data_IF_158292236355
#
_entry.id   IF_158292236355
#
_cell.length_a   1.000
_cell.length_b   1.000
_cell.length_c   1.000
_cell.angle_alpha   90.00
_cell.angle_beta   90.00
_cell.angle_gamma   90.00
#
_symmetry.space_group_name_H-M   'P 1'
#
loop_
_entity.id
_entity.type
_entity.pdbx_description
1 polymer ?
#
# COMPACT_ATOMS: atom_id res chain seq x y z
N UNK A 1 13.32 -12.09 -17.77
CA UNK A 1 12.29 -11.84 -16.87
C UNK A 1 11.47 -11.02 -17.16
N UNK A 2 9.97 -10.71 -17.10
CA UNK A 2 9.15 -9.49 -17.61
C UNK A 2 8.70 -8.59 -15.67
N UNK A 3 9.36 -7.55 -15.82
CA UNK A 3 8.78 -6.98 -14.35
C UNK A 3 8.86 -5.59 -14.39
N UNK A 4 8.80 -4.58 -13.53
CA UNK A 4 8.26 -3.39 -12.85
C UNK A 4 9.76 -2.87 -12.43
N UNK A 5 10.69 -2.18 -13.18
CA UNK A 5 11.62 -2.10 -11.55
C UNK A 5 11.09 -0.41 -11.12
N UNK A 6 11.22 -0.83 -9.87
CA UNK A 6 10.83 0.07 -8.75
C UNK A 6 12.17 1.57 -9.25
N UNK A 7 12.94 0.94 -9.05
CA UNK A 7 14.16 2.14 -9.18
C UNK A 7 14.03 3.39 -9.97
N UNK A 8 13.94 3.06 -11.45
CA UNK A 8 13.72 3.36 -12.73
C UNK A 8 12.37 3.25 -13.35
N UNK A 9 11.12 2.82 -13.06
CA UNK A 9 10.25 2.65 -13.86
C UNK A 9 10.07 2.28 -14.70
N UNK A 10 10.82 1.85 -14.93
CA UNK A 10 10.86 0.59 -16.45
C UNK A 10 10.06 -0.84 -16.05
N UNK A 11 9.28 -1.06 -17.33
CA UNK A 11 8.99 -1.98 -16.87
C UNK A 11 10.30 -2.98 -17.97
N UNK A 12 10.95 -3.91 -17.64
CA UNK A 12 12.20 -4.82 -18.27
C UNK A 12 11.72 -6.13 -18.37
N UNK A 13 12.35 -6.55 -19.28
CA UNK A 13 13.20 -7.96 -19.59
C UNK A 13 14.32 -8.26 -18.41
N UNK A 14 13.88 -8.31 -17.36
CA UNK A 14 15.19 -8.09 -16.13
C UNK A 14 16.00 -9.63 -16.22
N UNK A 15 17.52 -9.56 -16.64
CA UNK A 15 18.23 -10.35 -16.51
C UNK A 15 18.66 -11.24 -15.47
N UNK A 16 18.06 -12.57 -15.34
CA UNK A 16 18.30 -13.78 -14.52
C UNK A 16 19.95 -14.05 -14.11
N UNK A 17 20.91 -13.53 -12.89
CA UNK A 17 22.19 -13.26 -12.58
C UNK A 17 21.82 -14.68 -12.00
N UNK A 18 21.48 -14.85 -11.39
CA UNK A 18 21.27 -16.68 -10.45
C UNK A 18 19.78 -16.78 -10.01
N UNK A 19 19.80 -18.35 -9.39
CA UNK A 19 18.52 -18.62 -8.88
C UNK A 19 18.88 -19.99 -7.62
N UNK A 20 17.60 -19.81 -6.63
CA UNK A 20 17.66 -20.68 -5.65
C UNK A 20 16.28 -21.54 -5.37
N UNK A 21 16.52 -22.88 -5.29
CA UNK A 21 14.96 -23.44 -4.95
C UNK A 21 14.85 -24.39 -4.11
N UNK A 22 14.36 -23.82 -2.94
CA UNK A 22 13.37 -24.27 -1.56
C UNK A 22 11.96 -24.95 -1.76
N UNK A 23 12.27 -25.80 -1.16
CA UNK A 23 10.65 -26.22 -1.01
C UNK A 23 10.33 -26.84 0.40
N UNK A 24 9.53 -26.02 1.52
CA UNK A 24 8.91 -26.66 2.41
C UNK A 24 7.59 -27.35 2.06
N UNK A 25 7.91 -28.70 2.66
CA UNK A 25 6.71 -29.90 2.49
C UNK A 25 5.76 -29.34 3.84
N UNK A 26 5.90 -28.79 4.74
CA UNK A 26 4.43 -28.29 5.54
C UNK A 26 3.55 -26.96 4.98
N UNK A 27 4.17 -26.31 5.02
CA UNK A 27 3.98 -24.70 4.45
C UNK A 27 3.82 -24.02 3.03
N UNK A 28 4.26 -24.71 2.04
CA UNK A 28 4.59 -24.41 0.60
C UNK A 28 3.52 -25.21 -0.16
N UNK A 29 3.10 -24.47 -1.40
CA UNK A 29 2.22 -25.08 -1.91
C UNK A 29 2.64 -26.12 -3.24
N UNK A 30 4.24 -26.00 -3.32
CA UNK A 30 5.05 -26.38 -4.08
C UNK A 30 6.59 -25.75 -3.97
N UNK A 31 7.24 -26.42 -4.49
CA UNK A 31 8.96 -25.85 -5.11
C UNK A 31 8.59 -24.14 -5.45
N UNK A 32 9.36 -23.66 -4.29
CA UNK A 32 10.15 -22.12 -4.33
C UNK A 32 10.94 -22.19 -5.38
N UNK A 33 11.21 -21.12 -6.41
CA UNK A 33 12.39 -20.59 -7.05
C UNK A 33 11.83 -19.31 -6.65
N UNK A 34 13.56 -18.64 -6.19
CA UNK A 34 14.17 -17.03 -6.13
C UNK A 34 15.22 -17.20 -7.09
N UNK A 35 14.40 -15.62 -7.62
CA UNK A 35 15.73 -15.98 -8.76
C UNK A 35 16.04 -14.11 -8.53
N UNK A 36 17.03 -14.10 -8.34
CA UNK A 36 18.18 -13.04 -8.67
C UNK A 36 18.27 -12.15 -9.80
N UNK A 37 17.74 -11.21 -10.17
CA UNK A 37 17.42 -10.03 -11.77
C UNK A 37 18.63 -8.97 -11.42
N UNK A 38 18.78 -8.46 -12.61
CA UNK A 38 19.80 -7.33 -12.91
C UNK A 38 18.56 -6.50 -13.68
N UNK A 39 18.56 -5.70 -13.43
CA UNK A 39 17.42 -4.13 -14.40
C UNK A 39 18.31 -4.08 -15.58
N UNK A 40 17.85 -4.24 -16.81
CA UNK A 40 18.45 -3.66 -18.05
C UNK A 40 18.91 -2.56 -17.75
N UNK A 41 18.05 -1.63 -17.33
CA UNK A 41 17.93 0.07 -17.72
C UNK A 41 19.07 0.83 -16.88
N UNK A 42 19.01 0.33 -15.51
CA UNK A 42 19.69 0.91 -14.24
C UNK A 42 20.39 0.31 -13.76
N UNK A 43 20.85 -1.04 -13.99
CA UNK A 43 21.84 -2.15 -13.40
C UNK A 43 21.15 -2.12 -11.54
N UNK A 44 20.28 -1.67 -11.19
CA UNK A 44 20.00 -2.16 -10.17
C UNK A 44 19.37 -3.72 -9.62
N UNK A 45 19.47 -4.11 -8.46
CA UNK A 45 19.20 -5.91 -8.40
C UNK A 45 17.45 -5.63 -7.85
N UNK A 46 16.86 -6.89 -8.38
CA UNK A 46 15.71 -6.90 -7.86
C UNK A 46 15.47 -8.92 -7.60
N UNK A 47 14.45 -9.25 -7.40
CA UNK A 47 13.94 -10.50 -6.78
C UNK A 47 13.01 -10.88 -6.97
N UNK A 48 12.65 -12.00 -7.58
CA UNK A 48 11.46 -12.19 -8.01
C UNK A 48 11.18 -13.73 -7.57
N UNK A 49 10.01 -14.40 -6.87
CA UNK A 49 9.47 -15.54 -6.67
C UNK A 49 8.70 -16.11 -7.50
N UNK A 50 8.74 -17.44 -7.53
CA UNK A 50 7.47 -17.96 -8.55
C UNK A 50 7.43 -19.72 -7.49
N UNK A 51 6.16 -19.97 -7.54
CA UNK A 51 6.11 -21.43 -7.46
C UNK A 51 5.63 -22.15 -8.08
N UNK A 52 6.31 -23.72 -7.82
CA UNK A 52 5.89 -24.42 -9.20
C UNK A 52 4.24 -24.96 -8.55
N UNK A 53 3.88 -25.16 -9.22
CA UNK A 53 2.42 -25.79 -9.37
C UNK A 53 2.22 -27.07 -10.75
N UNK A 54 1.36 -27.90 -10.21
CA UNK A 54 1.19 -29.41 -10.73
C UNK A 54 -1.01 -29.33 -11.20
N UNK A 55 -0.77 -29.02 -12.74
CA UNK A 55 -2.44 -29.08 -12.89
C UNK A 55 -3.06 -30.15 -13.34
N UNK A 56 -2.68 -31.20 -13.26
CA UNK A 56 -3.25 -32.59 -13.57
C UNK A 56 -2.77 -33.47 -14.90
N UNK A 57 -1.36 -32.87 -15.87
CA UNK A 57 -0.98 -32.64 -16.75
C UNK A 57 0.45 -32.63 -16.67
N UNK A 58 0.73 -31.76 -15.84
CA UNK A 58 2.70 -31.24 -16.05
C UNK A 58 2.26 -30.27 -14.79
N UNK A 59 3.66 -30.25 -14.14
CA UNK A 59 4.29 -29.45 -13.49
C UNK A 59 4.63 -27.89 -14.24
N UNK A 60 4.47 -26.87 -13.48
CA UNK A 60 5.09 -25.33 -14.67
C UNK A 60 4.92 -24.08 -13.03
N UNK A 61 5.61 -23.45 -13.82
CA UNK A 61 6.01 -22.63 -12.76
C UNK A 61 4.88 -21.05 -13.18
N UNK A 62 4.54 -20.53 -11.84
CA UNK A 62 4.03 -19.41 -11.34
C UNK A 62 4.48 -18.01 -12.31
N UNK A 63 3.92 -17.03 -13.01
CA UNK A 63 4.07 -15.81 -13.62
C UNK A 63 5.22 -15.65 -12.39
N UNK A 64 6.55 -15.00 -12.18
CA UNK A 64 7.44 -14.36 -11.43
C UNK A 64 6.81 -12.64 -11.23
N UNK A 65 6.68 -13.14 -9.36
CA UNK A 65 6.17 -11.71 -8.76
C UNK A 65 7.00 -11.07 -8.38
N UNK A 66 7.28 -9.79 -7.86
CA UNK A 66 8.55 -9.46 -7.68
C UNK A 66 8.73 -9.49 -5.84
N UNK A 67 9.55 -10.03 -5.20
CA UNK A 67 9.66 -10.12 -4.22
C UNK A 67 10.54 -9.04 -3.42
N UNK A 68 11.88 -8.72 -4.05
CA UNK A 68 12.52 -7.44 -3.40
C UNK A 68 13.09 -7.07 -4.63
N UNK A 69 13.01 -5.10 -4.75
CA UNK A 69 12.23 -4.48 -3.78
C UNK A 69 10.48 -4.80 -3.41
N UNK A 70 10.49 -5.22 -1.85
CA UNK A 70 9.01 -5.85 -1.89
C UNK A 70 8.26 -4.76 -3.29
N UNK A 71 7.21 -5.37 -3.78
CA UNK A 71 6.27 -4.21 -4.74
C UNK A 71 5.36 -3.51 -3.53
N UNK A 72 4.93 -2.44 -3.78
CA UNK A 72 4.02 -1.83 -2.85
C UNK A 72 3.21 -2.34 -2.21
N UNK A 73 2.91 -2.31 -1.13
CA UNK A 73 1.98 -3.29 -0.31
C UNK A 73 0.73 -3.14 -0.62
N UNK A 74 0.05 -4.21 -1.19
CA UNK A 74 -1.67 -4.75 -1.05
C UNK A 74 -2.33 -4.21 0.54
N UNK A 75 -3.01 -3.30 0.03
CA UNK A 75 -4.20 -2.13 1.20
C UNK A 75 -4.95 -3.59 1.74
N UNK A 76 -4.91 -3.67 3.08
CA UNK A 76 -5.82 -4.33 3.69
C UNK A 76 -7.65 -4.71 3.23
N UNK A 77 -7.70 -5.58 3.15
CA UNK A 77 -9.82 -5.21 3.04
C UNK A 77 -10.34 -4.86 3.91
N UNK A 78 -9.48 -4.64 5.04
CA UNK A 78 -10.26 -3.81 6.04
C UNK A 78 -10.43 -2.63 6.18
N UNK A 79 -9.37 -1.95 5.34
CA UNK A 79 -9.80 -0.01 4.57
C UNK A 79 -10.50 -0.11 3.50
N UNK A 80 -11.71 0.68 3.43
CA UNK A 80 -12.50 0.56 2.64
C UNK A 80 -12.72 0.87 1.26
N UNK A 81 -13.83 0.05 0.37
CA UNK A 81 -13.23 0.02 -1.13
C UNK A 81 -13.14 1.74 -1.79
N UNK A 82 -13.96 2.68 -1.27
CA UNK A 82 -13.58 3.90 -2.04
C UNK A 82 -12.28 4.35 -1.43
N UNK A 83 -11.30 4.47 -0.26
CA UNK A 83 -10.54 4.52 -0.10
C UNK A 83 -9.32 3.70 -0.65
N UNK A 84 -9.29 2.32 -1.03
CA UNK A 84 -8.76 1.71 -1.61
C UNK A 84 -8.45 1.75 -3.16
N UNK A 85 -9.60 2.11 -3.74
CA UNK A 85 -9.03 2.61 -5.31
C UNK A 85 -8.83 4.19 -5.15
N UNK A 86 -8.72 4.89 -4.17
CA UNK A 86 -7.95 6.15 -4.24
C UNK A 86 -6.81 5.97 -4.39
N UNK A 87 -6.31 5.37 -3.32
CA UNK A 87 -4.93 4.92 -3.10
C UNK A 87 -3.89 4.57 -4.27
N UNK A 88 -5.27 3.53 -4.95
CA UNK A 88 -4.54 2.49 -6.01
C UNK A 88 -4.26 3.82 -7.55
N UNK A 89 -5.37 4.30 -7.70
CA UNK A 89 -5.19 5.70 -8.42
C UNK A 89 -3.96 6.12 -8.52
N UNK A 90 -4.16 6.89 -6.97
CA UNK A 90 -2.91 7.38 -6.34
C UNK A 90 -1.40 6.76 -7.19
N UNK A 91 -1.31 5.95 -6.76
CA UNK A 91 -0.10 5.20 -7.08
C UNK A 91 0.32 4.60 -8.73
N UNK A 92 -0.95 4.40 -9.41
CA UNK A 92 -0.72 4.31 -10.76
C UNK A 92 -0.26 6.31 -11.41
N UNK A 93 -1.20 7.16 -10.94
CA UNK A 93 -0.84 8.56 -11.02
C UNK A 93 1.33 8.61 -10.61
N UNK A 94 1.54 8.06 -9.58
CA UNK A 94 3.35 8.19 -9.75
C UNK A 94 3.91 7.29 -10.00
N UNK A 95 3.37 6.10 -11.06
CA UNK A 95 4.29 5.35 -12.00
C UNK A 95 3.95 5.80 -13.59
N UNK A 96 3.09 6.67 -13.53
CA UNK A 96 2.80 7.48 -15.27
C UNK A 96 3.46 9.17 -15.19
N UNK A 97 4.23 9.24 -13.83
CA UNK A 97 4.66 10.61 -13.70
C UNK A 97 3.70 11.95 -13.04
N UNK A 98 2.67 11.76 -13.05
CA UNK A 98 1.19 11.90 -12.55
C UNK A 98 1.38 13.29 -11.25
N UNK A 99 2.59 13.51 -11.00
CA UNK A 99 2.70 13.80 -9.27
C UNK A 99 1.33 14.56 -8.86
N UNK A 100 0.55 15.84 -9.81
CA UNK A 100 0.08 16.29 -9.65
C UNK A 100 -1.45 15.88 -9.09
N UNK A 101 -1.74 14.69 -9.82
CA UNK A 101 -2.87 14.18 -10.08
C UNK A 101 -2.90 12.63 -8.64
N UNK A 102 -1.64 12.24 -8.06
CA UNK A 102 -1.15 11.99 -7.08
C UNK A 102 -1.53 12.68 -6.17
N UNK A 103 -1.64 13.78 -5.65
CA UNK A 103 -1.76 14.27 -4.29
C UNK A 103 -3.13 14.68 -4.79
N UNK A 104 -3.97 15.34 -5.90
CA UNK A 104 -5.31 15.04 -5.30
C UNK A 104 -6.03 13.32 -5.24
N UNK A 105 -5.36 12.22 -5.46
CA UNK A 105 -6.10 10.94 -5.48
C UNK A 105 -5.47 10.67 -3.76
N UNK A 106 -4.42 10.90 -3.50
CA UNK A 106 -4.47 11.08 -1.91
C UNK A 106 -5.42 11.83 -0.98
N UNK A 107 -5.42 13.39 -1.55
CA UNK A 107 -6.74 14.17 -0.87
C UNK A 107 -8.52 13.26 -0.93
N UNK A 108 -8.47 12.35 -1.96
CA UNK A 108 -9.51 11.82 -1.93
C UNK A 108 -9.75 10.57 -1.33
N UNK A 109 -9.00 10.04 -1.22
CA UNK A 109 -8.62 9.23 0.44
C UNK A 109 -8.88 9.67 1.13
N UNK A 110 -8.77 10.60 1.58
CA UNK A 110 -8.64 11.21 2.89
C UNK A 110 -10.02 11.32 3.03
N UNK A 111 -10.87 12.21 1.97
CA UNK A 111 -12.73 12.28 2.09
C UNK A 111 -12.94 10.84 1.96
N UNK A 112 -12.70 9.65 1.43
CA UNK A 112 -13.20 8.23 1.45
C UNK A 112 -13.33 8.09 3.28
N UNK A 113 -11.95 8.33 3.92
CA UNK A 113 -11.89 8.45 5.38
C UNK A 113 -12.62 8.99 6.06
N UNK A 114 -12.93 10.34 5.62
CA UNK A 114 -14.08 11.03 6.67
C UNK A 114 -14.94 10.72 6.63
N UNK A 115 -15.91 10.38 5.00
CA UNK A 115 -17.22 9.38 4.53
C UNK A 115 -17.58 8.04 5.51
N UNK A 116 -16.85 7.77 5.84
CA UNK A 116 -16.82 6.33 6.32
C UNK A 116 -17.01 6.87 7.84
N UNK A 117 -16.56 7.36 8.43
CA UNK A 117 -16.74 7.86 9.80
C UNK A 117 -17.95 8.65 10.02
N UNK A 118 -18.56 9.03 8.75
CA UNK A 118 -19.84 10.07 8.41
C UNK A 118 -19.23 11.90 9.38
N UNK A 119 -18.07 11.79 9.63
CA UNK A 119 -18.55 13.42 9.74
C UNK A 119 -18.97 14.43 8.62
N UNK A 120 -19.37 15.35 9.37
CA UNK A 120 -20.43 16.29 9.13
C UNK A 120 -20.09 17.22 8.11
N UNK A 121 -18.80 17.73 8.61
CA UNK A 121 -18.27 18.90 7.63
C UNK A 121 -18.29 18.59 6.02
N UNK A 122 -18.69 19.41 5.53
CA UNK A 122 -18.39 19.37 3.47
C UNK A 122 -16.95 19.76 3.10
N UNK A 123 -16.18 20.22 4.05
CA UNK A 123 -14.50 20.95 3.53
C UNK A 123 -13.74 19.23 4.31
N UNK A 124 -12.60 19.24 3.38
CA UNK A 124 -12.06 18.16 4.41
C UNK A 124 -10.93 18.31 5.63
N UNK A 125 -10.87 19.47 5.63
CA UNK A 125 -10.29 20.07 6.99
C UNK A 125 -11.01 19.93 8.23
N UNK A 126 -12.69 20.44 8.09
CA UNK A 126 -13.36 20.53 8.83
C UNK A 126 -13.51 18.86 9.63
N UNK A 127 -13.63 17.77 8.26
CA UNK A 127 -14.05 16.44 8.15
C UNK A 127 -12.76 16.09 9.16
N UNK A 128 -11.37 15.94 9.27
CA UNK A 128 -10.12 15.87 9.47
C UNK A 128 -10.28 16.48 11.53
N UNK A 129 -10.57 17.21 11.51
CA UNK A 129 -10.97 18.06 12.83
C UNK A 129 -11.66 16.93 13.57
N UNK A 130 -13.17 16.65 13.18
CA UNK A 130 -14.08 16.02 13.66
C UNK A 130 -13.58 14.44 13.78
N UNK A 131 -12.27 14.00 13.27
CA UNK A 131 -11.81 13.00 13.35
C UNK A 131 -10.71 12.80 14.74
N UNK A 132 -10.15 13.81 14.65
CA UNK A 132 -9.06 14.56 15.57
C UNK A 132 -10.20 14.38 17.04
N UNK A 133 -11.03 15.27 17.10
CA UNK A 133 -11.95 15.30 18.26
C UNK A 133 -12.43 14.19 18.65
N UNK A 134 -12.82 13.36 17.91
CA UNK A 134 -13.48 11.72 17.70
C UNK A 134 -12.33 11.01 18.32
N UNK A 135 -11.34 11.08 18.14
CA UNK A 135 -10.26 10.25 18.84
C UNK A 135 -10.28 9.07 17.76
N UNK A 136 -10.04 9.17 15.89
CA UNK A 136 -10.12 8.59 15.59
C UNK A 136 -8.75 8.15 14.82
N UNK A 137 -8.60 9.54 14.92
CA UNK A 137 -6.79 9.92 14.54
C UNK A 137 -6.43 11.01 15.93
N UNK A 138 -5.08 10.66 15.96
CA UNK A 138 -4.28 11.03 17.08
C UNK A 138 -3.50 12.67 16.51
N UNK A 139 -2.94 13.50 17.33
CA UNK A 139 -2.87 14.93 17.00
C UNK A 139 -1.29 14.74 15.75
N UNK A 140 -0.75 13.82 15.94
CA UNK A 140 0.32 13.58 14.78
C UNK A 140 -0.46 13.15 13.41
N UNK A 141 -1.12 11.87 13.53
CA UNK A 141 -1.77 11.83 12.07
C UNK A 141 -2.66 13.03 11.87
N UNK A 142 -2.96 13.90 12.45
CA UNK A 142 -4.13 14.84 12.02
C UNK A 142 -3.01 16.25 11.55
N UNK A 143 -2.04 16.02 12.11
CA UNK A 143 -0.83 17.13 11.44
C UNK A 143 -0.22 17.10 9.97
N UNK A 144 -0.33 15.11 10.08
CA UNK A 144 -0.07 15.07 8.44
C UNK A 144 -0.97 15.07 7.34
N UNK A 145 -2.15 15.01 8.32
CA UNK A 145 -3.50 15.08 7.24
C UNK A 145 -3.91 16.59 6.50
N UNK A 146 -3.10 17.48 7.69
CA UNK A 146 -3.42 18.64 6.83
C UNK A 146 -2.71 18.86 6.00
N UNK A 147 -1.13 18.65 6.15
CA UNK A 147 -0.31 18.80 4.89
C UNK A 147 -0.85 18.22 3.69
N UNK A 148 -1.12 16.98 3.39
CA UNK A 148 -1.71 15.85 2.21
C UNK A 148 -3.40 17.10 2.12
N UNK A 149 -3.60 18.01 2.56
CA UNK A 149 -5.00 18.87 2.23
C UNK A 149 -4.49 19.85 2.21
N UNK A 150 -3.79 20.41 2.68
CA UNK A 150 -2.64 21.69 2.06
C UNK A 150 -2.30 21.07 0.35
N UNK A 151 -1.72 20.21 0.03
CA UNK A 151 -0.90 19.82 -1.11
C UNK A 151 -2.15 19.37 -1.82
N UNK A 152 -3.37 18.87 -1.94
CA UNK A 152 -4.83 18.54 -2.40
C UNK A 152 -4.59 20.13 -2.83
N UNK A 153 -5.16 20.78 -2.13
CA UNK A 153 -5.74 22.23 -2.35
C UNK A 153 -4.88 23.13 -3.62
N UNK A 154 -2.87 22.89 -3.52
CA UNK A 154 -2.32 23.12 -4.02
C UNK A 154 -2.29 22.83 -5.42
N UNK A 155 -2.78 21.20 -5.34
CA UNK A 155 -2.66 20.38 -7.02
C UNK A 155 -3.96 20.78 -7.58
N UNK A 156 -4.96 21.29 -6.77
CA UNK A 156 -6.73 21.39 -7.41
C UNK A 156 -6.35 23.09 -7.89
N UNK A 157 -6.01 23.44 -7.56
CA UNK A 157 -5.40 25.16 -8.46
C UNK A 157 -4.10 25.27 -9.12
N UNK A 158 -4.57 25.97 -10.34
CA UNK A 158 -3.65 25.40 -11.29
C UNK A 158 -2.28 27.29 -10.54
N UNK A 159 -1.20 26.37 -10.16
CA UNK A 159 -0.24 27.58 -9.25
C UNK A 159 0.55 26.80 -9.91
N UNK A 160 1.52 27.63 -10.17
CA UNK A 160 3.23 27.74 -10.57
C UNK A 160 3.95 26.15 -9.75
N UNK A 161 3.57 26.05 -8.73
CA UNK A 161 3.87 25.46 -8.11
C UNK A 161 4.45 23.76 -8.71
N UNK A 162 6.07 23.39 -8.37
CA UNK A 162 6.15 22.57 -8.79
C UNK A 162 5.95 21.01 -7.81
N UNK A 163 5.21 20.48 -8.31
CA UNK A 163 5.11 18.91 -7.73
C UNK A 163 6.23 18.07 -7.61
N UNK A 164 7.43 17.88 -6.70
CA UNK A 164 8.22 16.97 -7.23
C UNK A 164 7.52 15.27 -7.05
N UNK A 165 8.17 14.48 -7.64
CA UNK A 165 7.85 13.03 -7.19
C UNK A 165 8.08 12.43 -5.86
N UNK A 166 9.08 13.02 -5.13
CA UNK A 166 9.22 13.14 -3.58
C UNK A 166 7.91 13.22 -3.06
N UNK A 167 7.47 14.71 -3.22
CA UNK A 167 6.83 15.43 -2.64
C UNK A 167 5.31 14.03 -2.68
N UNK A 168 4.99 13.04 -4.44
CA UNK A 168 3.88 12.96 -4.60
C UNK A 168 4.26 11.26 -3.83
N UNK A 169 5.26 10.71 -3.84
CA UNK A 169 5.89 9.73 -2.71
C UNK A 169 5.41 9.72 -1.53
N UNK A 170 5.73 10.56 -1.05
CA UNK A 170 5.90 10.74 0.60
C UNK A 170 4.15 11.29 1.00
N UNK A 171 3.46 12.11 0.32
CA UNK A 171 2.10 12.20 0.28
C UNK A 171 1.15 10.86 0.69
N UNK A 172 2.02 9.80 -0.67
CA UNK A 172 1.11 8.57 -0.62
C UNK A 172 1.10 7.38 0.59
N UNK A 173 2.68 7.88 0.68
CA UNK A 173 3.01 6.86 2.39
C UNK A 173 2.28 7.42 3.20
N UNK A 174 2.02 8.49 3.60
CA UNK A 174 1.27 9.21 4.73
C UNK A 174 -0.32 8.86 4.98
N UNK A 175 -0.47 8.70 3.45
CA UNK A 175 -2.03 8.44 3.57
C UNK A 175 -2.03 6.97 3.84
N UNK A 176 -1.31 6.26 3.18
CA UNK A 176 -1.84 4.76 3.39
C UNK A 176 -1.25 4.71 5.04
N UNK A 177 0.03 5.50 5.75
CA UNK A 177 0.12 4.97 7.14
C UNK A 177 -1.34 5.43 8.09
N UNK A 178 -1.81 6.98 7.64
CA UNK A 178 -3.02 7.13 7.92
C UNK A 178 -4.05 5.95 8.26
N UNK A 179 -4.62 5.68 6.77
CA UNK A 179 -5.49 3.72 6.82
C UNK A 179 -4.82 3.09 7.26
N UNK A 180 -3.77 2.51 7.18
CA UNK A 180 -3.20 1.33 8.18
C UNK A 180 -3.59 1.52 9.68
N UNK A 181 -3.24 2.56 10.21
CA UNK A 181 -3.83 3.28 11.64
C UNK A 181 -5.46 2.95 11.87
N UNK A 182 -6.12 3.79 11.28
CA UNK A 182 -7.14 3.93 11.31
C UNK A 182 -7.98 2.51 11.06
N UNK A 183 -7.52 1.92 10.14
CA UNK A 183 -8.50 0.64 9.57
C UNK A 183 -7.64 -0.93 9.91
N UNK A 184 -6.48 -0.82 9.89
CA UNK A 184 -5.96 -2.28 10.13
C UNK A 184 -5.35 -2.20 11.61
N UNK A 185 -4.87 -1.67 12.09
CA UNK A 185 -4.50 -1.57 13.61
C UNK A 185 -5.57 -1.65 14.47
N UNK A 186 -6.63 -0.92 14.64
CA UNK A 186 -7.71 -1.21 15.22
C UNK A 186 -8.12 -2.48 15.42
N UNK A 187 -8.48 -3.00 14.06
CA UNK A 187 -8.96 -4.25 14.18
C UNK A 187 -8.29 -4.99 14.54
N UNK A 188 -7.39 -5.44 14.31
CA UNK A 188 -5.99 -6.68 15.01
C UNK A 188 -5.88 -6.01 16.28
N UNK A 189 -5.95 -5.09 16.96
CA UNK A 189 -6.08 -4.65 18.48
C UNK A 189 -7.29 -5.58 19.30
N UNK A 190 -8.54 -4.84 18.30
CA UNK A 190 -9.55 -5.29 18.60
C UNK A 190 -9.82 -6.87 19.25
N UNK A 191 -9.38 -7.91 18.05
CA UNK A 191 -9.04 -9.30 17.45
C UNK A 191 -8.31 -9.87 18.47
N UNK A 192 -7.33 -9.07 19.00
CA UNK A 192 -5.95 -9.39 19.68
C UNK A 192 -6.74 -9.15 21.07
N UNK A 193 -7.77 -8.61 21.70
CA UNK A 193 -8.37 -7.88 22.83
C UNK A 193 -9.23 -8.85 22.93
N UNK A 194 -10.13 -9.18 21.71
CA UNK A 194 -11.34 -10.41 21.79
C UNK A 194 -11.05 -12.04 22.09
N UNK A 195 -9.19 -12.17 21.85
CA UNK A 195 -8.76 -13.31 22.10
C UNK A 195 -8.14 -13.68 23.27
N UNK A 196 -7.86 -12.67 24.02
CA UNK A 196 -7.41 -12.88 25.39
C UNK A 196 -8.76 -12.61 26.66
N UNK A 197 -9.79 -12.19 26.22
CA UNK A 197 -11.10 -12.40 26.84
C UNK A 197 -11.72 -13.62 27.10
N UNK A 198 -11.77 -14.34 25.48
CA UNK A 198 -11.94 -15.45 25.33
C UNK A 198 -10.63 -16.47 26.14
N UNK A 199 -9.57 -16.49 26.19
CA UNK A 199 -8.70 -17.17 26.94
C UNK A 199 -8.86 -16.69 28.85
N UNK A 200 -9.37 -15.78 29.40
CA UNK A 200 -9.64 -15.53 30.37
C UNK A 200 -10.87 -16.51 30.68
N UNK A 201 -11.92 -16.33 30.24
CA UNK A 201 -13.25 -16.97 30.34
C UNK A 201 -13.14 -18.59 30.44
N UNK A 202 -12.30 -19.26 29.23
CA UNK A 202 -12.14 -20.80 29.49
C UNK A 202 -10.92 -21.09 30.51
N UNK A 203 -10.63 -20.54 30.95
CA UNK A 203 -9.90 -21.48 32.13
C UNK A 203 -11.01 -21.04 34.02
N UNK A 204 -12.27 -20.42 33.75
CA UNK A 204 -13.06 -20.58 34.47
C UNK A 204 -13.86 -21.74 34.47
N UNK A 205 -13.78 -22.49 33.37
CA UNK A 205 -14.31 -24.12 33.56
C UNK A 205 -13.55 -25.34 33.86
#
# INVERSE_FOLDING_TARGET
MITECPYCQANVDAKVIAFHESYDHENDPGPFRANLLECPACKNTLLAGQYQYYDGERDFWEDPTRVWPQPKRFLSWHVPELVRTSIAEADRCIKAGAYIACAAMCGRALEGVCRHFKTKSQYLGGGLKELLEGEVIDKRLFQWSQELQKHRNLAAHATDGKFSRQDAEDLLEFVVAICDYVFVLNEKFNDFMQRKAREADGKKT
#
